data_IF_080922659587
#
_entry.id   IF_080922659587
#
_cell.length_a   1.000
_cell.length_b   1.000
_cell.length_c   1.000
_cell.angle_alpha   90.00
_cell.angle_beta   90.00
_cell.angle_gamma   90.00
#
_symmetry.space_group_name_H-M   'P 1'
#
loop_
_entity.id
_entity.type
_entity.pdbx_description
1 polymer ?
#
# COMPACT_ATOMS: atom_id res chain seq x y z
N UNK A 1 -13.37 13.42 -42.38
CA UNK A 1 -14.43 12.91 -41.09
C UNK A 1 -13.37 12.03 -40.16
N UNK A 2 -12.88 12.62 -39.41
CA UNK A 2 -12.41 11.59 -38.06
C UNK A 2 -13.64 12.22 -36.91
N UNK A 3 -13.84 11.40 -36.20
CA UNK A 3 -14.44 11.92 -34.97
C UNK A 3 -13.36 11.61 -34.00
N UNK A 4 -13.42 13.13 -33.44
CA UNK A 4 -12.49 13.33 -31.79
C UNK A 4 -13.39 12.33 -31.22
N UNK A 5 -12.93 11.70 -29.87
CA UNK A 5 -13.76 10.97 -28.76
C UNK A 5 -13.13 11.96 -27.91
N UNK A 6 -13.81 12.94 -27.51
CA UNK A 6 -13.97 13.61 -26.13
C UNK A 6 -13.75 12.62 -25.09
N UNK A 7 -13.22 12.94 -23.72
CA UNK A 7 -12.74 11.98 -22.95
C UNK A 7 -14.06 13.47 -22.07
N UNK A 8 -14.42 12.01 -21.12
CA UNK A 8 -15.81 12.47 -19.79
C UNK A 8 -15.45 13.23 -18.93
N UNK A 9 -15.40 14.88 -19.43
CA UNK A 9 -15.74 15.78 -18.23
C UNK A 9 -15.81 15.56 -17.25
N UNK A 10 -15.59 15.25 -15.68
CA UNK A 10 -15.80 15.12 -14.71
C UNK A 10 -16.39 16.37 -14.42
N UNK A 11 -17.34 16.57 -14.40
CA UNK A 11 -18.70 17.03 -13.97
C UNK A 11 -19.25 17.29 -12.39
N UNK A 12 -18.96 17.64 -11.77
CA UNK A 12 -19.12 18.06 -10.11
C UNK A 12 -19.19 17.25 -9.27
N UNK A 13 -18.04 17.29 -8.60
CA UNK A 13 -18.20 17.21 -7.20
C UNK A 13 -18.65 18.33 -6.10
N UNK A 14 -19.03 19.19 -6.62
CA UNK A 14 -19.09 20.51 -5.56
C UNK A 14 -20.82 20.85 -5.04
N UNK A 15 -21.64 19.90 -5.26
CA UNK A 15 -23.13 20.26 -4.70
C UNK A 15 -23.09 19.52 -3.37
N UNK A 16 -22.05 18.86 -2.21
CA UNK A 16 -22.35 18.62 -1.47
C UNK A 16 -22.55 19.09 -0.34
N UNK A 17 -22.66 20.63 -0.05
CA UNK A 17 -22.80 21.47 0.89
C UNK A 17 -23.61 22.54 0.79
N UNK A 18 -24.69 22.29 0.31
CA UNK A 18 -26.16 23.41 0.80
C UNK A 18 -27.24 23.06 0.38
N UNK A 19 -28.02 21.54 1.23
CA UNK A 19 -29.07 21.41 0.86
C UNK A 19 -29.48 20.17 2.36
N UNK A 20 -29.68 21.33 3.49
CA UNK A 20 -30.42 20.69 4.38
C UNK A 20 -31.72 20.61 4.17
N UNK A 21 -32.15 19.26 4.17
CA UNK A 21 -33.73 18.93 4.33
C UNK A 21 -35.03 18.46 3.58
N UNK A 22 -34.21 17.65 2.36
CA UNK A 22 -34.97 17.56 1.13
C UNK A 22 -35.01 15.94 1.59
N UNK A 23 -35.73 14.85 1.63
CA UNK A 23 -35.93 13.61 1.93
C UNK A 23 -35.44 13.15 0.68
N UNK A 24 -34.04 12.36 0.32
CA UNK A 24 -33.32 11.43 -0.13
C UNK A 24 -34.23 10.44 -1.37
N UNK A 25 -34.77 11.12 -2.36
CA UNK A 25 -35.68 10.25 -3.55
C UNK A 25 -35.28 8.60 -3.08
N UNK A 26 -36.23 7.70 -3.42
CA UNK A 26 -35.93 6.41 -3.42
C UNK A 26 -34.69 6.09 -4.81
N UNK A 27 -35.21 6.49 -5.88
CA UNK A 27 -34.11 6.42 -6.70
C UNK A 27 -33.03 6.98 -6.33
N UNK A 28 -32.79 8.00 -5.91
CA UNK A 28 -31.13 9.05 -5.74
C UNK A 28 -30.65 7.56 -4.56
N UNK A 29 -30.98 7.21 -3.21
CA UNK A 29 -30.49 6.35 -2.55
C UNK A 29 -30.12 5.03 -3.33
N UNK A 30 -30.88 4.41 -4.34
CA UNK A 30 -30.41 3.37 -5.33
C UNK A 30 -28.93 3.36 -5.58
N UNK A 31 -28.80 4.60 -6.80
CA UNK A 31 -27.90 5.22 -7.20
C UNK A 31 -26.67 5.13 -6.80
N UNK A 32 -26.58 5.81 -5.08
CA UNK A 32 -25.69 5.88 -4.19
C UNK A 32 -25.07 4.61 -3.65
N UNK A 33 -26.21 3.96 -3.00
CA UNK A 33 -25.86 2.21 -2.83
C UNK A 33 -25.09 1.28 -3.74
N UNK A 34 -25.56 1.89 -5.67
CA UNK A 34 -24.94 1.10 -6.45
C UNK A 34 -23.85 1.48 -6.57
N UNK A 35 -23.16 2.71 -6.47
CA UNK A 35 -22.33 3.68 -6.97
C UNK A 35 -20.88 2.84 -5.42
N UNK A 36 -21.51 3.37 -4.36
CA UNK A 36 -20.44 2.65 -3.54
C UNK A 36 -19.93 1.24 -3.45
N UNK A 37 -21.06 0.80 -3.76
CA UNK A 37 -20.74 -0.76 -4.16
C UNK A 37 -19.69 -1.04 -5.38
N UNK A 38 -19.87 -0.17 -6.59
CA UNK A 38 -19.14 -0.32 -7.74
C UNK A 38 -17.81 0.49 -7.12
N UNK A 39 -17.62 1.45 -6.56
CA UNK A 39 -16.32 1.90 -5.60
C UNK A 39 -15.49 0.75 -4.53
N UNK A 40 -16.59 -0.23 -3.92
CA UNK A 40 -15.60 -0.91 -3.60
C UNK A 40 -14.77 -2.26 -4.05
N UNK A 41 -16.14 -2.17 -4.90
CA UNK A 41 -15.19 -3.79 -5.93
C UNK A 41 -14.05 -3.11 -6.96
N UNK A 42 -13.99 -1.75 -7.62
CA UNK A 42 -13.13 -1.42 -7.55
C UNK A 42 -11.74 -1.19 -6.81
N UNK A 43 -11.89 -0.75 -5.68
CA UNK A 43 -10.98 -0.90 -4.67
C UNK A 43 -10.20 -2.37 -4.23
N UNK A 44 -11.55 -3.35 -4.22
CA UNK A 44 -10.94 -4.95 -4.10
C UNK A 44 -10.28 -5.23 -5.43
N UNK A 45 -10.68 -4.81 -6.47
CA UNK A 45 -9.22 -5.66 -7.59
C UNK A 45 -8.47 -4.33 -7.60
N UNK A 46 -8.05 -3.28 -7.01
CA UNK A 46 -6.44 -2.21 -6.85
C UNK A 46 -5.89 -3.15 -6.14
N UNK A 47 -6.63 -3.73 -4.64
CA UNK A 47 -5.80 -4.21 -3.45
C UNK A 47 -5.20 -5.97 -3.65
N UNK A 48 -5.97 -6.41 -5.10
CA UNK A 48 -5.42 -7.37 -5.52
C UNK A 48 -4.22 -7.16 -6.42
N UNK A 49 -4.48 -6.71 -7.44
CA UNK A 49 -3.19 -5.99 -8.17
C UNK A 49 -2.01 -6.02 -7.60
N UNK A 50 -2.22 -5.30 -6.39
CA UNK A 50 -0.96 -4.47 -5.74
C UNK A 50 -0.18 -6.20 -4.78
N UNK A 51 -1.36 -6.79 -4.39
CA UNK A 51 -0.89 -7.60 -3.60
C UNK A 51 -0.18 -8.64 -4.55
N UNK A 52 -1.22 -9.09 -6.12
CA UNK A 52 -0.25 -10.00 -6.95
C UNK A 52 0.94 -9.02 -7.74
N UNK A 53 1.10 -7.96 -7.68
CA UNK A 53 2.08 -6.98 -7.93
C UNK A 53 3.10 -7.03 -6.92
N UNK A 54 3.46 -7.45 -5.60
CA UNK A 54 4.52 -7.32 -4.34
C UNK A 54 4.75 -9.39 -4.43
N UNK A 55 3.75 -10.06 -4.39
CA UNK A 55 4.31 -11.55 -4.71
C UNK A 55 4.87 -11.67 -5.75
N UNK A 56 4.45 -11.25 -7.08
CA UNK A 56 5.02 -11.88 -8.44
C UNK A 56 6.57 -10.95 -8.41
N UNK A 57 6.81 -9.95 -7.90
CA UNK A 57 8.09 -9.00 -8.34
C UNK A 57 9.30 -10.46 -7.45
N UNK A 58 9.70 -10.86 -8.63
CA UNK A 58 11.02 -11.13 -8.01
C UNK A 58 11.97 -10.46 -9.52
N UNK A 59 11.77 -9.04 -9.55
CA UNK A 59 12.43 -8.46 -10.64
C UNK A 59 14.16 -9.16 -10.63
N UNK A 60 14.89 -9.71 -9.73
CA UNK A 60 16.16 -9.62 -9.87
C UNK A 60 16.12 -11.37 -8.30
N UNK A 61 17.24 -12.25 -9.32
CA UNK A 61 17.38 -13.40 -8.82
C UNK A 61 18.38 -13.12 -7.75
N UNK A 62 18.99 -12.28 -8.04
CA UNK A 62 20.44 -11.91 -7.13
C UNK A 62 19.54 -11.36 -5.73
N UNK A 63 20.67 -12.58 -4.48
CA UNK A 63 20.47 -11.49 -3.39
C UNK A 63 21.15 -10.56 -2.54
N UNK A 64 20.46 -10.05 -1.63
CA UNK A 64 20.86 -8.47 -1.11
C UNK A 64 21.76 -8.84 -0.49
N UNK A 65 23.00 -8.65 -0.97
CA UNK A 65 24.23 -9.00 0.07
C UNK A 65 24.29 -7.79 0.99
N UNK A 66 23.92 -6.43 1.04
CA UNK A 66 24.09 -5.50 2.23
C UNK A 66 23.17 -3.90 1.30
N UNK A 67 23.01 -3.36 2.48
CA UNK A 67 21.77 -2.10 2.26
C UNK A 67 22.14 -1.23 3.43
N UNK A 68 22.22 -0.11 3.12
CA UNK A 68 22.15 1.12 3.88
C UNK A 68 21.10 1.86 4.01
N UNK A 69 20.73 1.88 5.15
CA UNK A 69 19.30 3.11 5.36
C UNK A 69 19.64 3.80 5.88
N UNK A 70 19.00 5.68 5.40
CA UNK A 70 19.07 6.67 6.42
C UNK A 70 18.52 7.74 6.02
N UNK A 71 17.68 7.86 7.47
CA UNK A 71 17.03 8.92 7.51
C UNK A 71 16.68 10.26 7.79
N UNK A 72 16.72 10.84 6.80
CA UNK A 72 16.78 12.85 6.95
C UNK A 72 15.70 13.29 7.74
N UNK A 73 16.33 13.56 9.46
CA UNK A 73 15.15 14.15 9.86
C UNK A 73 15.03 15.60 9.55
N UNK A 74 15.71 16.34 8.85
CA UNK A 74 15.25 17.39 8.58
C UNK A 74 14.30 17.61 7.43
N UNK A 75 14.21 16.79 6.72
CA UNK A 75 13.64 16.80 5.39
C UNK A 75 12.28 15.81 5.11
N UNK A 76 12.70 14.56 6.10
CA UNK A 76 12.08 13.85 6.50
C UNK A 76 11.89 12.57 5.56
N UNK A 77 13.40 12.36 4.03
CA UNK A 77 13.39 11.77 3.22
C UNK A 77 14.24 10.68 4.01
N UNK A 78 13.87 9.56 3.98
CA UNK A 78 14.54 8.43 3.82
C UNK A 78 15.08 8.25 2.69
N UNK A 79 16.28 7.38 2.77
CA UNK A 79 16.85 6.76 1.49
C UNK A 79 17.30 5.81 2.04
N UNK A 80 17.63 4.36 1.02
CA UNK A 80 17.81 3.44 1.01
C UNK A 80 18.58 3.03 -0.24
N UNK A 81 20.01 2.43 0.29
CA UNK A 81 21.01 1.84 -0.83
C UNK A 81 20.80 0.20 -0.81
N UNK A 82 21.00 -0.74 -1.80
CA UNK A 82 20.65 -1.99 -1.50
C UNK A 82 21.81 -2.53 -2.49
N UNK A 83 22.40 -3.08 -2.15
CA UNK A 83 23.69 -4.19 -3.00
C UNK A 83 23.49 -5.17 -3.32
N UNK A 84 23.63 -5.80 -4.32
CA UNK A 84 23.41 -6.90 -4.82
C UNK A 84 24.50 -7.35 -5.94
N UNK A 85 25.31 -8.57 -5.80
CA UNK A 85 26.31 -8.71 -6.81
C UNK A 85 27.26 -7.44 -7.28
N UNK A 86 27.81 -6.41 -6.11
CA UNK A 86 28.34 -5.54 -5.85
C UNK A 86 27.88 -4.23 -6.88
N UNK A 87 26.61 -4.52 -7.15
CA UNK A 87 25.62 -3.47 -7.84
C UNK A 87 25.37 -2.61 -6.85
N UNK A 88 24.56 -1.31 -7.14
CA UNK A 88 24.06 -0.86 -6.55
C UNK A 88 22.73 0.02 -6.89
N UNK A 89 21.38 -0.44 -6.25
CA UNK A 89 20.37 1.04 -6.14
C UNK A 89 19.99 1.11 -5.66
N UNK A 90 19.95 2.50 -5.89
CA UNK A 90 19.21 3.59 -4.68
C UNK A 90 17.83 3.56 -4.80
N UNK A 91 17.63 3.71 -3.77
CA UNK A 91 16.24 3.55 -3.54
C UNK A 91 15.24 4.94 -2.52
N UNK A 92 14.56 5.88 -2.88
CA UNK A 92 13.88 7.01 -2.02
C UNK A 92 12.78 6.09 -1.56
N UNK A 93 12.86 6.26 0.18
CA UNK A 93 11.67 5.95 0.67
C UNK A 93 10.64 7.70 1.20
N UNK A 94 9.86 7.36 1.01
CA UNK A 94 9.05 8.51 1.22
C UNK A 94 7.99 7.82 3.18
N UNK A 95 7.58 9.01 3.59
CA UNK A 95 7.10 8.40 4.85
C UNK A 95 6.10 7.31 5.05
N UNK A 96 5.38 7.23 3.95
CA UNK A 96 4.83 6.24 3.72
C UNK A 96 4.74 4.64 3.40
N UNK A 97 6.27 5.00 3.23
CA UNK A 97 6.81 3.10 2.97
C UNK A 97 6.68 2.70 1.80
N UNK A 98 6.60 3.23 0.59
CA UNK A 98 6.42 2.77 -0.46
C UNK A 98 7.80 2.35 -1.06
N UNK A 99 8.17 1.07 -0.74
CA UNK A 99 8.83 0.14 -1.14
C UNK A 99 8.14 -0.53 -2.63
N UNK A 100 7.86 0.24 -3.48
CA UNK A 100 6.90 -0.33 -4.72
C UNK A 100 8.37 -1.04 -5.52
N UNK A 101 9.31 -0.77 -5.43
CA UNK A 101 10.59 -1.29 -6.01
C UNK A 101 10.48 -2.58 -5.79
N UNK A 102 10.54 -2.93 -4.51
CA UNK A 102 10.55 -4.07 -4.05
C UNK A 102 9.69 -5.15 -3.64
N UNK A 103 9.51 -6.54 -3.89
CA UNK A 103 8.70 -7.75 -3.71
C UNK A 103 8.96 -8.41 -2.54
N UNK A 104 8.14 -9.26 -2.27
CA UNK A 104 8.16 -9.75 -1.05
C UNK A 104 9.71 -10.19 -0.59
N UNK A 105 10.56 -11.13 -1.56
CA UNK A 105 11.22 -11.66 -1.23
C UNK A 105 12.57 -11.30 -0.96
N UNK A 106 12.14 -9.75 -1.42
CA UNK A 106 13.49 -8.50 -1.00
C UNK A 106 12.73 -8.02 0.16
N UNK A 107 11.96 -8.18 0.69
CA UNK A 107 11.62 -7.51 2.22
C UNK A 107 12.40 -8.56 2.95
N UNK A 108 11.83 -10.06 2.92
CA UNK A 108 12.40 -11.26 3.93
C UNK A 108 13.91 -10.57 3.75
N UNK A 109 14.60 -10.66 2.72
CA UNK A 109 15.69 -10.86 2.97
C UNK A 109 16.69 -9.44 3.57
N UNK A 110 15.88 -7.74 3.50
CA UNK A 110 16.41 -6.83 4.53
C UNK A 110 15.67 -7.45 5.54
N UNK A 111 14.36 -7.86 6.07
CA UNK A 111 14.31 -8.58 7.10
C UNK A 111 15.29 -9.12 7.91
N UNK A 112 16.04 -10.15 7.30
CA UNK A 112 17.05 -10.94 7.67
C UNK A 112 18.37 -10.57 7.99
N UNK A 113 18.47 -9.41 6.70
CA UNK A 113 20.05 -8.84 7.05
C UNK A 113 19.98 -7.67 8.19
N UNK A 114 18.55 -7.18 8.34
CA UNK A 114 18.86 -6.02 9.81
C UNK A 114 18.08 -6.33 11.11
N UNK A 115 17.77 -7.78 11.19
CA UNK A 115 17.25 -8.17 12.37
C UNK A 115 18.47 -8.89 13.28
N UNK A 116 19.88 -9.18 12.27
CA UNK A 116 21.31 -9.45 12.64
C UNK A 116 21.71 -7.86 13.32
N UNK A 117 21.61 -6.79 13.02
CA UNK A 117 21.79 -5.99 13.70
C UNK A 117 21.47 -5.09 14.70
N UNK A 118 22.35 -4.54 15.41
CA UNK A 118 22.06 -4.10 16.99
C UNK A 118 22.19 -2.58 16.75
N UNK A 119 21.29 -1.92 16.02
CA UNK A 119 21.06 -0.10 16.01
C UNK A 119 19.89 0.22 16.18
N UNK A 120 19.86 1.18 16.30
CA UNK A 120 18.32 2.48 17.15
C UNK A 120 17.49 2.97 15.44
N UNK A 121 18.36 3.10 15.06
CA UNK A 121 17.64 3.89 13.74
C UNK A 121 17.15 2.17 12.68
N UNK A 122 17.25 0.84 12.78
CA UNK A 122 17.22 -0.08 12.25
C UNK A 122 15.24 -0.24 12.60
N UNK A 123 15.17 -0.21 14.00
CA UNK A 123 14.23 0.04 14.98
C UNK A 123 12.68 0.01 13.70
N UNK A 124 12.69 1.53 13.30
CA UNK A 124 11.64 1.92 12.31
C UNK A 124 11.91 0.75 11.01
N UNK A 125 13.14 0.95 10.39
CA UNK A 125 12.93 -0.68 8.97
C UNK A 125 12.32 -1.47 9.62
N UNK A 126 12.53 -2.34 10.38
CA UNK A 126 11.60 -3.37 10.96
C UNK A 126 10.76 -3.74 10.98
N UNK A 127 9.80 -1.93 12.17
CA UNK A 127 8.47 -1.66 12.29
C UNK A 127 7.89 -1.69 10.95
N UNK A 128 8.69 -1.49 9.55
CA UNK A 128 7.96 -0.15 8.66
C UNK A 128 7.69 -2.08 7.91
N UNK A 129 9.20 -2.76 7.45
CA UNK A 129 8.44 -3.97 6.86
C UNK A 129 7.64 -5.43 7.91
N UNK A 130 7.51 -5.12 9.53
CA UNK A 130 6.42 -6.25 9.93
C UNK A 130 5.48 -5.30 9.81
N UNK A 131 4.59 -4.11 9.15
CA UNK A 131 3.53 -3.44 8.73
C UNK A 131 3.31 -3.92 7.49
N UNK A 132 4.10 -3.77 6.60
CA UNK A 132 4.12 -4.79 5.05
C UNK A 132 3.62 -6.20 5.24
N UNK A 133 4.17 -6.51 6.28
CA UNK A 133 3.95 -8.37 6.22
C UNK A 133 2.50 -8.74 6.82
N UNK A 134 2.34 -7.67 7.80
CA UNK A 134 0.75 -7.60 7.96
C UNK A 134 -0.11 -7.14 7.03
N UNK A 135 0.23 -6.27 6.45
CA UNK A 135 -0.76 -6.30 5.29
C UNK A 135 -1.03 -7.16 4.29
N UNK A 136 0.19 -8.05 3.97
CA UNK A 136 0.32 -9.06 3.19
C UNK A 136 -0.87 -10.27 3.38
N UNK A 137 -0.64 -10.52 4.79
CA UNK A 137 -1.25 -11.77 5.62
C UNK A 137 -3.02 -10.83 5.51
N UNK A 138 -3.30 -10.00 6.03
CA UNK A 138 -4.78 -9.29 5.96
C UNK A 138 -5.08 -9.07 5.00
N UNK A 139 -4.43 -8.91 3.95
CA UNK A 139 -4.70 -9.16 2.02
C UNK A 139 -5.01 -10.20 1.62
N UNK A 140 -4.15 -11.35 1.83
CA UNK A 140 -4.40 -12.62 1.45
C UNK A 140 -5.66 -12.88 2.59
N UNK A 141 -5.70 -12.91 3.38
CA UNK A 141 -7.33 -13.20 4.11
C UNK A 141 -8.39 -12.43 3.58
N UNK A 142 -8.35 -11.35 3.16
CA UNK A 142 -10.15 -10.57 2.57
C UNK A 142 -9.78 -10.98 1.17
N UNK A 143 -8.83 -11.56 0.43
CA UNK A 143 -9.30 -12.52 -0.88
C UNK A 143 -9.47 -13.52 -1.02
N UNK A 144 -9.65 -14.28 0.23
CA UNK A 144 -9.44 -15.95 0.67
C UNK A 144 -8.31 -16.85 -0.03
N UNK A 145 -7.23 -15.83 -0.48
CA UNK A 145 -6.45 -16.77 -0.62
C UNK A 145 -5.32 -16.65 -0.14
N UNK A 146 -4.61 -18.30 0.02
CA UNK A 146 -2.97 -18.58 1.04
C UNK A 146 -2.42 -17.41 1.87
N UNK A 147 -2.09 -17.17 2.68
CA UNK A 147 -1.05 -16.00 3.10
C UNK A 147 0.22 -17.10 2.65
N UNK A 148 1.50 -16.50 2.39
CA UNK A 148 2.56 -17.17 1.71
C UNK A 148 3.05 -17.49 3.11
N UNK A 149 3.84 -18.61 2.90
CA UNK A 149 4.15 -19.54 3.97
C UNK A 149 5.05 -19.11 4.79
N UNK A 150 6.10 -17.99 4.37
CA UNK A 150 6.95 -17.32 4.97
C UNK A 150 6.70 -16.82 5.69
N UNK A 151 5.48 -16.00 5.98
CA UNK A 151 4.77 -15.29 7.11
C UNK A 151 4.56 -16.13 8.24
N UNK A 152 4.48 -17.23 7.99
CA UNK A 152 4.35 -18.08 9.03
C UNK A 152 5.45 -18.13 10.15
N UNK A 153 6.42 -18.07 9.79
CA UNK A 153 7.61 -17.97 10.63
C UNK A 153 8.38 -16.50 11.24
N UNK A 154 7.46 -15.50 10.58
CA UNK A 154 7.74 -14.73 11.36
C UNK A 154 6.87 -14.37 12.87
N UNK A 155 6.23 -15.46 13.04
CA UNK A 155 5.10 -15.42 14.50
C UNK A 155 4.83 -14.24 14.63
N UNK A 156 4.17 -13.93 13.58
CA UNK A 156 2.70 -12.57 13.51
C UNK A 156 1.90 -12.97 14.46
N UNK A 157 1.38 -12.06 15.81
CA UNK A 157 0.35 -12.82 15.80
C UNK A 157 -0.63 -12.92 15.42
N UNK A 158 -1.14 -13.87 16.28
CA UNK A 158 -2.75 -14.04 15.54
C UNK A 158 -3.24 -13.11 15.04
N UNK A 159 -3.68 -13.00 14.00
CA UNK A 159 -5.32 -12.12 13.58
C UNK A 159 -6.30 -12.49 14.84
N UNK A 160 -5.94 -11.58 15.37
CA UNK A 160 -7.42 -11.82 17.00
C UNK A 160 -8.42 -11.52 16.24
N UNK A 161 -9.17 -12.57 15.73
CA UNK A 161 -10.85 -11.80 15.23
C UNK A 161 -11.40 -10.79 16.07
N UNK A 162 -11.46 -9.75 15.80
CA UNK A 162 -11.60 -8.74 17.14
C UNK A 162 -13.28 -8.33 16.69
N UNK A 163 -13.58 -8.75 17.84
CA UNK A 163 -14.81 -8.45 17.95
C UNK A 163 -15.13 -6.57 18.01
N UNK A 164 -16.07 -6.52 17.25
CA UNK A 164 -16.67 -5.51 16.31
C UNK A 164 -16.87 -4.27 17.25
N UNK A 165 -15.79 -3.33 17.19
CA UNK A 165 -15.57 -2.45 17.98
C UNK A 165 -15.44 -1.33 16.56
N UNK A 166 -16.47 -0.07 17.25
CA UNK A 166 -16.39 1.18 16.12
C UNK A 166 -14.89 1.39 15.66
N UNK A 167 -15.18 1.50 14.15
CA UNK A 167 -13.68 1.84 13.52
C UNK A 167 -13.36 3.24 13.52
N UNK A 168 -12.00 3.22 14.73
CA UNK A 168 -10.52 3.76 14.28
C UNK A 168 -9.81 2.63 13.21
N UNK A 169 -10.22 2.58 12.48
CA UNK A 169 -9.43 2.15 11.50
C UNK A 169 -7.96 2.03 10.67
N UNK A 170 -7.38 1.58 10.62
CA UNK A 170 -6.28 1.88 10.27
C UNK A 170 -5.95 2.50 8.57
N UNK A 171 -6.56 3.42 8.27
CA UNK A 171 -6.97 3.86 7.33
C UNK A 171 -6.74 5.11 6.30
N UNK A 172 -6.63 5.80 7.56
CA UNK A 172 -5.47 7.11 7.30
C UNK A 172 -4.32 6.85 6.41
N UNK A 173 -3.51 6.03 6.65
CA UNK A 173 -1.96 6.10 6.19
C UNK A 173 -1.89 5.46 5.01
N UNK A 174 -2.74 5.10 4.47
CA UNK A 174 -2.77 4.82 2.94
C UNK A 174 -3.92 5.24 2.03
N UNK A 175 -4.62 6.21 2.76
CA UNK A 175 -5.39 6.88 1.67
C UNK A 175 -5.47 8.01 1.35
N UNK A 176 -4.18 8.88 0.55
CA UNK A 176 -3.81 10.62 -0.14
C UNK A 176 -2.81 10.32 -0.95
N UNK A 177 -2.51 9.61 -1.87
CA UNK A 177 -1.58 11.03 -2.70
C UNK A 177 -2.24 10.76 -4.32
N UNK A 178 -2.64 12.09 -3.99
CA UNK A 178 -3.46 12.71 -5.71
C UNK A 178 -2.18 12.32 -6.62
N UNK A 179 -2.03 11.85 -7.33
CA UNK A 179 -1.16 11.84 -8.58
C UNK A 179 -1.54 13.23 -9.63
N UNK A 180 -0.29 14.61 -8.93
CA UNK A 180 -0.95 15.75 -9.59
C UNK A 180 0.20 14.98 -10.90
N UNK A 181 -0.35 14.89 -12.04
CA UNK A 181 0.18 14.76 -13.34
C UNK A 181 0.34 16.38 -13.75
N UNK A 182 1.64 16.50 -13.62
CA UNK A 182 2.27 17.73 -14.59
C UNK A 182 2.12 17.34 -15.83
N UNK A 183 0.85 18.88 -16.52
CA UNK A 183 0.99 18.57 -17.77
C UNK A 183 2.27 19.49 -18.50
N UNK A 184 2.79 19.05 -19.13
CA UNK A 184 3.52 19.75 -20.21
C UNK A 184 2.96 19.74 -21.84
#
# INVERSE_FOLDING_TARGET
MEEGRLAPILVNLQHFRAARDLPMNLEEAKLQIQEAKRLADLKTEREKDEYNHYIKIKDDPLPITKFNYKVNKTSKVTTMRIIRNNQSINLKIYDKFILKMLGFSEWLELHDLESKKQNDTNDQLLKNLKAKFQWVAITAGKLSIPAPPQLTTFELPPVKKKKKRKGEMIHEVFIKENIMVDGM
#
